data_IF_705921553300
#
_entry.id   IF_705921553300
#
_cell.length_a   1.000
_cell.length_b   1.000
_cell.length_c   1.000
_cell.angle_alpha   90.00
_cell.angle_beta   90.00
_cell.angle_gamma   90.00
#
_symmetry.space_group_name_H-M   'P 1'
#
loop_
_entity.id
_entity.type
_entity.pdbx_description
1 polymer ?
#
# COMPACT_ATOMS: atom_id res chain seq x y z
N UNK A 1 -15.01 53.36 38.61
CA UNK A 1 -16.19 53.71 39.33
C UNK A 1 -16.33 54.92 40.41
N UNK A 2 -17.09 55.79 39.92
CA UNK A 2 -17.29 56.51 41.03
C UNK A 2 -17.89 55.63 41.85
N UNK A 3 -17.36 55.39 43.33
CA UNK A 3 -18.58 54.80 44.31
C UNK A 3 -19.63 55.15 44.86
N UNK A 4 -20.37 54.26 45.41
CA UNK A 4 -21.78 54.57 46.27
C UNK A 4 -21.49 55.96 47.43
N UNK A 5 -20.35 55.57 47.76
CA UNK A 5 -19.54 56.89 48.90
C UNK A 5 -19.56 58.26 48.58
N UNK A 6 -18.85 58.33 47.17
CA UNK A 6 -19.01 59.43 46.72
C UNK A 6 -20.10 60.45 46.06
N UNK A 7 -21.25 59.18 45.85
CA UNK A 7 -22.31 60.16 45.48
C UNK A 7 -23.23 60.33 46.46
N UNK A 8 -23.13 59.58 47.37
CA UNK A 8 -23.77 59.77 49.25
C UNK A 8 -23.21 60.99 49.47
N UNK A 9 -22.09 61.18 49.86
CA UNK A 9 -21.22 62.56 50.46
C UNK A 9 -21.31 63.33 49.56
N UNK A 10 -21.73 63.70 47.94
CA UNK A 10 -22.22 64.94 47.26
C UNK A 10 -23.77 65.08 47.28
N UNK A 11 -24.72 64.22 47.62
CA UNK A 11 -25.93 64.19 48.00
C UNK A 11 -26.16 65.02 49.36
N UNK A 12 -25.24 64.51 50.49
CA UNK A 12 -25.24 65.32 52.08
C UNK A 12 -24.86 66.26 51.72
N UNK A 13 -23.56 66.84 50.75
CA UNK A 13 -23.26 67.93 50.51
C UNK A 13 -23.87 69.16 50.20
N UNK A 14 -24.99 68.79 49.32
CA UNK A 14 -25.79 69.30 48.83
C UNK A 14 -27.14 69.74 49.46
N UNK A 15 -27.37 68.87 50.34
CA UNK A 15 -28.83 68.65 51.32
C UNK A 15 -28.06 69.76 52.28
N UNK A 16 -26.95 69.66 52.49
CA UNK A 16 -26.52 70.68 53.81
C UNK A 16 -26.11 72.51 53.55
N UNK A 17 -25.96 72.37 52.00
CA UNK A 17 -25.78 73.78 51.47
C UNK A 17 -26.90 74.46 51.31
N UNK A 18 -28.08 73.87 50.57
CA UNK A 18 -29.25 74.32 50.65
C UNK A 18 -30.13 74.80 51.95
N UNK A 19 -29.94 74.01 53.35
CA UNK A 19 -30.34 74.59 54.37
C UNK A 19 -29.42 75.54 54.79
N UNK A 20 -28.44 76.32 54.31
CA UNK A 20 -27.24 76.73 54.87
C UNK A 20 -27.90 78.55 54.22
N UNK A 21 -28.46 77.73 53.08
CA UNK A 21 -28.72 79.51 52.04
C UNK A 21 -30.35 79.65 52.46
N UNK A 22 -30.91 78.42 52.75
CA UNK A 22 -32.58 78.32 53.44
C UNK A 22 -32.04 79.32 55.44
N UNK A 23 -31.38 79.16 55.87
CA UNK A 23 -31.07 80.14 57.16
C UNK A 23 -30.60 81.55 56.48
N UNK A 24 -30.02 81.59 56.17
CA UNK A 24 -29.15 82.99 55.93
C UNK A 24 -29.76 83.56 55.14
N UNK A 25 -30.84 82.97 53.98
CA UNK A 25 -32.05 84.08 53.66
C UNK A 25 -33.13 84.19 54.73
N UNK A 26 -33.47 83.31 55.78
CA UNK A 26 -34.34 84.11 56.69
C UNK A 26 -33.94 84.96 57.75
N UNK A 27 -32.20 85.25 58.21
CA UNK A 27 -31.85 85.68 59.08
C UNK A 27 -31.24 87.51 58.72
N UNK A 28 -30.87 86.90 56.76
CA UNK A 28 -31.06 89.09 56.39
C UNK A 28 -31.76 89.78 55.70
N UNK A 29 -33.22 88.75 56.20
CA UNK A 29 -34.27 89.87 55.51
C UNK A 29 -34.18 91.32 56.39
N UNK A 30 -34.02 92.23 55.67
CA UNK A 30 -34.15 93.50 56.28
C UNK A 30 -35.68 93.86 56.92
N UNK A 31 -35.10 93.77 58.52
CA UNK A 31 -36.21 94.63 58.68
C UNK A 31 -36.65 96.08 58.55
N UNK A 32 -37.84 96.37 57.20
CA UNK A 32 -37.76 97.33 56.75
C UNK A 32 -38.76 98.58 58.01
N UNK A 33 -37.99 98.93 58.99
CA UNK A 33 -38.01 100.77 59.00
C UNK A 33 -37.34 101.70 57.79
N UNK A 34 -38.71 102.22 57.53
CA UNK A 34 -38.20 103.60 57.49
C UNK A 34 -40.11 104.21 57.27
N UNK A 35 -40.37 105.28 58.15
CA UNK A 35 -41.40 106.04 57.55
C UNK A 35 -41.23 107.07 56.44
N UNK A 36 -41.68 106.77 55.47
CA UNK A 36 -42.02 108.27 54.83
C UNK A 36 -43.52 108.87 54.66
N UNK A 37 -43.50 110.18 54.48
CA UNK A 37 -44.65 111.20 54.61
C UNK A 37 -46.37 110.12 54.18
N UNK A 38 -46.92 110.17 55.51
CA UNK A 38 -48.37 109.98 55.55
C UNK A 38 -49.39 110.63 55.10
N UNK A 39 -49.86 110.30 53.57
CA UNK A 39 -51.12 110.49 53.13
C UNK A 39 -51.33 108.87 52.56
N UNK A 40 -51.62 107.83 53.18
CA UNK A 40 -52.63 106.43 52.97
C UNK A 40 -52.96 105.89 54.14
N UNK A 41 -54.41 105.55 53.70
CA UNK A 41 -55.21 104.84 54.59
C UNK A 41 -54.60 103.82 55.49
N UNK A 42 -54.49 103.98 56.92
CA UNK A 42 -53.71 103.29 57.47
C UNK A 42 -54.33 101.27 57.42
N UNK A 43 -53.63 101.14 56.63
CA UNK A 43 -53.35 99.57 56.50
C UNK A 43 -53.28 99.11 55.38
N UNK A 44 -53.05 99.79 54.49
CA UNK A 44 -52.54 99.59 52.88
C UNK A 44 -51.14 99.21 52.24
N UNK A 45 -50.07 99.75 53.81
CA UNK A 45 -48.80 99.15 53.36
C UNK A 45 -48.60 97.80 53.86
N UNK A 46 -49.61 97.58 55.05
CA UNK A 46 -49.11 96.18 55.78
C UNK A 46 -50.20 95.13 54.58
N UNK A 47 -51.10 95.08 53.89
CA UNK A 47 -51.21 94.86 52.96
C UNK A 47 -50.32 94.65 51.31
N UNK A 48 -50.05 95.71 50.73
CA UNK A 48 -48.70 95.21 50.02
C UNK A 48 -47.56 94.82 50.34
N UNK A 49 -47.52 94.45 51.57
CA UNK A 49 -46.14 94.26 51.74
C UNK A 49 -46.18 92.63 52.12
N UNK A 50 -47.86 92.35 52.67
CA UNK A 50 -48.30 90.57 52.04
C UNK A 50 -48.74 90.32 50.79
N UNK A 51 -49.12 90.78 50.15
CA UNK A 51 -49.26 90.44 48.38
C UNK A 51 -47.53 90.87 47.83
N UNK A 52 -46.74 91.00 48.19
CA UNK A 52 -45.61 91.40 47.92
C UNK A 52 -44.64 90.30 48.14
N UNK A 53 -45.35 89.86 49.20
CA UNK A 53 -44.35 88.70 49.94
C UNK A 53 -45.14 87.23 49.43
N UNK A 54 -46.61 86.94 49.14
CA UNK A 54 -46.91 86.21 48.29
C UNK A 54 -46.91 85.94 47.56
N UNK A 55 -46.63 87.05 46.44
CA UNK A 55 -45.90 87.03 44.60
C UNK A 55 -44.91 86.39 44.88
N UNK A 56 -43.64 87.00 45.64
CA UNK A 56 -42.45 85.89 46.37
C UNK A 56 -42.31 84.50 46.73
N UNK A 57 -43.29 84.35 47.24
CA UNK A 57 -43.87 82.77 48.04
C UNK A 57 -44.02 82.27 46.58
N UNK A 58 -44.98 82.31 45.43
CA UNK A 58 -45.79 81.73 44.53
C UNK A 58 -44.64 82.25 43.15
N UNK A 59 -43.64 83.15 43.46
CA UNK A 59 -42.57 82.80 42.32
C UNK A 59 -41.66 81.72 42.32
N UNK A 60 -41.38 81.95 43.99
CA UNK A 60 -40.20 81.25 44.11
C UNK A 60 -40.90 79.18 44.75
N UNK A 61 -42.19 78.94 44.72
CA UNK A 61 -42.72 78.02 44.51
C UNK A 61 -43.02 77.77 43.10
N UNK A 62 -42.95 78.57 41.82
CA UNK A 62 -43.05 77.84 40.66
C UNK A 62 -41.52 77.64 40.04
N UNK A 63 -40.53 78.28 40.79
CA UNK A 63 -39.37 77.85 40.01
C UNK A 63 -38.81 76.62 40.70
N UNK A 64 -39.15 76.50 42.10
CA UNK A 64 -39.12 75.16 42.19
C UNK A 64 -39.16 73.70 42.24
N UNK A 65 -40.97 73.97 41.59
CA UNK A 65 -41.70 73.02 41.37
C UNK A 65 -40.61 72.48 39.54
N UNK A 66 -40.46 74.19 38.66
CA UNK A 66 -39.81 73.85 37.47
C UNK A 66 -38.38 72.94 37.92
N UNK A 67 -37.50 73.57 38.96
CA UNK A 67 -35.87 72.34 39.18
C UNK A 67 -37.00 71.26 39.37
N UNK A 68 -38.02 70.86 40.35
CA UNK A 68 -37.94 69.30 40.98
C UNK A 68 -38.52 68.50 39.64
N UNK A 69 -38.78 69.34 38.72
CA UNK A 69 -39.34 68.92 37.30
C UNK A 69 -38.47 67.86 36.21
N UNK A 70 -37.28 69.18 36.64
CA UNK A 70 -35.89 68.38 35.67
C UNK A 70 -35.25 67.77 36.45
N UNK A 71 -35.27 67.49 37.72
CA UNK A 71 -34.22 66.81 38.28
C UNK A 71 -34.81 65.41 37.69
N UNK A 72 -36.27 65.29 38.31
CA UNK A 72 -36.99 64.34 38.05
C UNK A 72 -36.87 63.52 36.86
N UNK A 73 -36.70 64.49 35.41
CA UNK A 73 -36.29 63.92 34.27
C UNK A 73 -35.53 63.31 33.78
N UNK A 74 -34.04 63.75 34.92
CA UNK A 74 -33.05 63.22 34.44
C UNK A 74 -32.73 62.01 35.30
N UNK A 75 -33.76 61.60 36.62
CA UNK A 75 -33.66 60.89 37.35
C UNK A 75 -34.23 59.57 36.05
N UNK A 76 -35.22 60.15 35.68
CA UNK A 76 -36.27 59.25 35.07
C UNK A 76 -35.21 58.74 34.25
N UNK A 77 -34.72 59.47 33.09
CA UNK A 77 -33.09 58.98 32.20
C UNK A 77 -32.60 58.33 32.55
N UNK A 78 -31.84 58.58 33.66
CA UNK A 78 -30.83 57.44 34.07
C UNK A 78 -31.37 56.01 34.49
N UNK A 79 -32.77 56.17 35.26
CA UNK A 79 -33.16 54.93 35.65
C UNK A 79 -33.26 53.95 33.97
N UNK A 80 -33.85 54.73 33.29
CA UNK A 80 -34.37 53.81 31.41
C UNK A 80 -33.18 53.58 31.01
N UNK A 81 -31.78 54.36 31.30
CA UNK A 81 -30.29 54.00 30.37
C UNK A 81 -30.12 52.80 32.25
N UNK A 82 -30.10 52.89 33.27
CA UNK A 82 -29.56 51.49 34.13
C UNK A 82 -30.72 50.52 33.69
N UNK A 83 -31.61 50.38 33.49
CA UNK A 83 -32.50 48.95 33.06
C UNK A 83 -32.31 48.90 31.85
N UNK A 84 -31.76 49.80 30.61
CA UNK A 84 -31.59 48.77 29.87
C UNK A 84 -30.10 48.44 29.66
N UNK A 85 -28.82 49.32 30.52
CA UNK A 85 -27.74 48.39 30.76
C UNK A 85 -28.21 46.94 31.65
N UNK A 86 -28.68 46.92 31.84
CA UNK A 86 -29.01 45.95 33.23
C UNK A 86 -29.31 44.28 32.45
N UNK A 87 -30.29 45.23 31.75
CA UNK A 87 -30.95 43.91 30.03
C UNK A 87 -29.97 43.57 29.20
N UNK A 88 -28.53 44.17 28.60
CA UNK A 88 -27.52 43.97 28.18
C UNK A 88 -26.63 43.27 29.16
N UNK A 89 -26.44 43.39 30.37
CA UNK A 89 -25.41 42.50 31.27
C UNK A 89 -26.30 40.91 31.28
N UNK A 90 -27.43 41.10 31.66
CA UNK A 90 -28.19 39.41 31.26
C UNK A 90 -28.20 38.91 30.44
N UNK A 91 -27.96 39.24 28.65
CA UNK A 91 -27.81 39.48 27.84
C UNK A 91 -26.45 38.28 27.90
N UNK A 92 -25.57 39.20 27.97
CA UNK A 92 -24.11 39.01 28.02
C UNK A 92 -23.83 37.89 28.86
N UNK A 93 -24.11 37.40 30.32
CA UNK A 93 -24.51 36.80 31.14
C UNK A 93 -24.76 35.19 30.50
N UNK A 94 -26.07 35.29 30.07
CA UNK A 94 -26.58 34.40 29.16
C UNK A 94 -26.02 33.98 27.96
N UNK A 95 -25.23 34.44 27.00
CA UNK A 95 -24.38 34.32 26.30
C UNK A 95 -23.06 33.46 26.77
N UNK A 96 -22.40 33.89 27.89
CA UNK A 96 -21.15 33.24 28.40
C UNK A 96 -21.38 32.14 28.92
N UNK A 97 -22.46 32.20 29.84
CA UNK A 97 -22.99 30.92 30.16
C UNK A 97 -23.09 29.49 29.12
N UNK A 98 -23.69 29.93 27.64
CA UNK A 98 -23.88 28.86 26.83
C UNK A 98 -22.29 28.56 26.33
N UNK A 99 -21.43 29.50 26.86
CA UNK A 99 -19.75 29.46 25.87
C UNK A 99 -19.24 28.08 26.57
N UNK A 100 -19.68 27.32 27.47
CA UNK A 100 -18.89 26.28 28.53
C UNK A 100 -19.40 24.94 27.51
N UNK A 101 -20.36 25.28 27.42
CA UNK A 101 -21.28 24.17 26.40
C UNK A 101 -20.76 23.97 24.91
N UNK A 102 -20.29 24.92 24.39
CA UNK A 102 -19.76 24.91 23.52
C UNK A 102 -18.41 24.64 23.40
N UNK A 103 -18.10 25.10 24.23
CA UNK A 103 -16.38 24.63 24.27
C UNK A 103 -16.15 22.81 24.63
N UNK A 104 -17.10 22.42 25.48
CA UNK A 104 -17.14 21.03 25.87
C UNK A 104 -17.35 20.25 24.45
N UNK A 105 -18.49 20.66 23.51
CA UNK A 105 -18.93 20.63 22.50
C UNK A 105 -18.24 20.17 21.39
N UNK A 106 -16.83 20.91 21.09
CA UNK A 106 -15.68 20.86 20.36
C UNK A 106 -14.45 20.37 20.57
N UNK A 107 -14.98 20.38 21.77
CA UNK A 107 -13.60 19.15 22.78
C UNK A 107 -14.23 17.31 22.29
N UNK A 108 -15.22 17.47 22.48
CA UNK A 108 -15.50 16.32 22.21
C UNK A 108 -15.48 15.64 20.35
N UNK A 109 -16.04 16.97 19.83
CA UNK A 109 -15.42 16.59 18.33
C UNK A 109 -14.49 16.52 17.71
N UNK A 110 -13.70 17.63 18.37
CA UNK A 110 -11.78 16.95 18.59
C UNK A 110 -11.38 15.50 18.73
N UNK A 111 -12.03 14.95 19.96
CA UNK A 111 -11.38 13.70 20.16
C UNK A 111 -12.33 12.71 19.27
N UNK A 112 -13.46 12.34 19.01
CA UNK A 112 -13.88 11.83 17.66
C UNK A 112 -13.26 12.30 16.10
N UNK A 113 -12.80 13.21 15.97
CA UNK A 113 -11.99 13.36 14.63
C UNK A 113 -10.48 12.93 15.20
N UNK A 114 -9.89 12.41 16.25
CA UNK A 114 -8.63 11.85 16.67
C UNK A 114 -8.60 10.56 16.38
N UNK A 115 -10.06 10.09 16.77
CA UNK A 115 -10.12 8.74 17.34
C UNK A 115 -10.48 8.03 15.58
N UNK A 116 -11.27 8.96 14.44
CA UNK A 116 -11.51 8.33 13.50
C UNK A 116 -10.04 8.74 12.76
N UNK A 117 -8.64 9.41 12.77
CA UNK A 117 -7.83 9.53 12.30
C UNK A 117 -7.05 8.48 12.84
N UNK A 118 -7.54 7.92 13.84
CA UNK A 118 -6.70 6.54 14.32
C UNK A 118 -7.05 5.42 14.16
N UNK A 119 -8.09 5.31 13.64
CA UNK A 119 -9.18 4.11 13.00
C UNK A 119 -8.61 4.28 11.63
N UNK A 120 -8.67 4.97 10.77
CA UNK A 120 -7.53 5.74 9.19
C UNK A 120 -6.91 4.70 9.26
N UNK A 121 -5.61 5.35 10.14
CA UNK A 121 -4.19 5.22 10.13
C UNK A 121 -4.05 3.21 10.21
N UNK A 122 -5.26 2.64 11.06
CA UNK A 122 -5.21 1.53 11.31
C UNK A 122 -5.63 0.56 10.15
N UNK A 123 -6.70 1.09 9.79
CA UNK A 123 -7.30 0.70 8.24
C UNK A 123 -6.09 0.40 7.24
N UNK A 124 -5.47 2.09 7.03
CA UNK A 124 -4.45 1.65 5.79
C UNK A 124 -2.94 0.51 6.15
N UNK A 125 -2.72 0.63 7.56
CA UNK A 125 -1.73 -0.05 8.04
C UNK A 125 -2.05 -1.83 7.66
N UNK A 126 -3.00 -2.35 7.68
CA UNK A 126 -4.28 -3.52 7.51
C UNK A 126 -4.50 -3.48 5.94
N UNK A 127 -4.76 -2.31 5.04
CA UNK A 127 -4.42 -2.55 3.53
C UNK A 127 -3.26 -2.79 2.96
N UNK A 128 -2.48 -2.15 3.73
CA UNK A 128 -0.51 -2.43 3.00
C UNK A 128 -0.39 -4.14 3.66
N UNK A 129 -1.00 -4.39 4.48
CA UNK A 129 -0.39 -5.90 4.99
C UNK A 129 -1.62 -6.76 3.97
N UNK A 130 -2.42 -6.50 3.58
CA UNK A 130 -3.12 -7.51 2.83
C UNK A 130 -2.44 -7.36 1.35
N UNK A 131 -2.00 -5.83 1.17
CA UNK A 131 -1.52 -6.11 -0.74
C UNK A 131 0.17 -6.92 -0.06
N UNK A 132 0.73 -6.86 0.92
CA UNK A 132 2.17 -7.59 0.85
C UNK A 132 1.59 -9.23 0.98
N UNK A 133 0.70 -9.42 1.64
CA UNK A 133 0.51 -10.77 1.88
C UNK A 133 -0.01 -11.44 0.73
N UNK A 134 -1.08 -10.52 0.01
CA UNK A 134 -1.26 -10.81 -1.84
C UNK A 134 0.06 -11.43 -2.29
N UNK A 135 1.19 -9.97 -3.03
CA UNK A 135 1.52 -10.02 -3.61
C UNK A 135 2.70 -11.46 -3.45
N UNK A 136 3.07 -11.92 -2.06
CA UNK A 136 3.51 -13.04 -1.64
C UNK A 136 2.99 -13.89 -1.94
N UNK A 137 1.74 -14.60 -1.75
CA UNK A 137 0.82 -15.51 -2.25
C UNK A 137 0.78 -15.49 -3.92
N UNK A 138 0.92 -14.33 -4.63
CA UNK A 138 1.14 -14.73 -6.26
C UNK A 138 2.35 -14.72 -6.77
N UNK A 139 3.30 -14.40 -5.71
CA UNK A 139 4.82 -14.75 -6.18
C UNK A 139 5.25 -15.74 -6.02
N UNK A 140 4.54 -16.74 -4.40
CA UNK A 140 4.50 -17.94 -4.38
C UNK A 140 3.88 -18.95 -5.95
N UNK A 141 2.75 -18.58 -6.07
CA UNK A 141 1.91 -19.64 -6.84
C UNK A 141 3.32 -19.34 -8.55
N UNK A 142 3.37 -18.40 -9.16
CA UNK A 142 4.35 -17.85 -10.20
C UNK A 142 5.59 -18.89 -10.10
N UNK A 143 6.04 -18.78 -8.51
CA UNK A 143 7.14 -20.06 -8.19
C UNK A 143 6.71 -21.24 -8.84
N UNK A 144 5.85 -21.75 -7.77
CA UNK A 144 5.82 -22.73 -8.28
C UNK A 144 5.06 -23.86 -9.31
N UNK A 145 4.27 -22.56 -10.09
CA UNK A 145 3.84 -23.02 -11.41
C UNK A 145 5.52 -22.98 -12.09
N UNK A 146 6.23 -22.51 -12.09
CA UNK A 146 7.92 -22.07 -12.78
C UNK A 146 8.11 -23.53 -12.56
N UNK A 147 8.45 -23.76 -11.69
CA UNK A 147 8.96 -25.23 -11.42
C UNK A 147 8.30 -26.56 -11.33
N UNK A 148 7.01 -26.33 -12.14
CA UNK A 148 6.13 -27.21 -12.72
C UNK A 148 6.51 -27.23 -14.05
N UNK A 149 6.04 -26.20 -14.53
CA UNK A 149 6.72 -25.99 -16.10
C UNK A 149 8.29 -26.28 -16.68
N UNK A 150 9.10 -26.37 -15.56
CA UNK A 150 10.98 -26.76 -15.49
C UNK A 150 10.83 -28.13 -15.96
N UNK A 151 10.27 -28.57 -14.67
CA UNK A 151 10.05 -30.26 -14.78
C UNK A 151 9.35 -30.79 -15.27
N UNK A 152 8.22 -29.97 -16.20
CA UNK A 152 7.64 -30.41 -17.41
C UNK A 152 8.38 -30.85 -18.70
N UNK A 153 9.25 -29.46 -18.50
CA UNK A 153 10.04 -29.90 -19.68
C UNK A 153 11.55 -30.42 -19.53
N UNK A 154 12.16 -30.73 -18.65
CA UNK A 154 13.19 -31.56 -18.64
C UNK A 154 12.31 -32.83 -18.83
N UNK A 155 11.55 -33.30 -18.00
CA UNK A 155 11.34 -34.82 -18.70
C UNK A 155 10.58 -34.53 -19.92
N UNK A 156 10.01 -34.28 -20.54
CA UNK A 156 9.93 -34.14 -21.94
C UNK A 156 11.14 -34.07 -22.95
N UNK A 157 12.44 -33.40 -22.52
CA UNK A 157 13.70 -33.58 -23.21
C UNK A 157 14.56 -35.03 -22.47
N UNK A 158 14.30 -35.34 -21.86
CA UNK A 158 14.60 -36.86 -21.46
C UNK A 158 13.70 -37.27 -21.97
N UNK A 159 12.67 -37.80 -22.30
CA UNK A 159 12.04 -38.55 -22.87
C UNK A 159 12.08 -38.49 -24.84
N UNK A 160 12.43 -37.35 -25.36
CA UNK A 160 13.11 -36.63 -26.67
C UNK A 160 14.01 -37.41 -26.71
N UNK A 161 15.67 -37.59 -25.99
CA UNK A 161 16.47 -38.09 -26.19
C UNK A 161 16.47 -39.26 -26.08
N UNK A 162 15.74 -40.04 -25.40
CA UNK A 162 15.46 -41.66 -24.84
C UNK A 162 15.19 -42.13 -26.23
N UNK A 163 14.23 -41.56 -26.94
CA UNK A 163 13.55 -41.63 -28.35
C UNK A 163 14.05 -41.56 -29.42
N UNK A 164 14.98 -40.71 -29.62
CA UNK A 164 15.89 -40.41 -30.64
C UNK A 164 17.42 -41.25 -30.38
N UNK A 165 18.06 -41.64 -29.28
CA UNK A 165 18.37 -42.81 -28.97
C UNK A 165 18.24 -43.74 -29.62
N UNK A 166 17.13 -44.57 -28.78
CA UNK A 166 16.30 -45.58 -29.49
C UNK A 166 16.19 -45.26 -31.09
N UNK A 167 15.78 -44.46 -31.72
CA UNK A 167 15.69 -44.28 -33.24
C UNK A 167 17.26 -44.27 -34.07
N UNK A 168 18.33 -43.80 -33.62
CA UNK A 168 19.39 -43.70 -33.78
C UNK A 168 20.30 -45.65 -33.86
N UNK A 169 19.98 -46.47 -32.70
CA UNK A 169 20.07 -47.51 -32.43
C UNK A 169 19.34 -48.47 -33.47
N UNK A 170 18.40 -47.98 -33.82
CA UNK A 170 17.40 -49.29 -34.61
C UNK A 170 17.74 -48.75 -36.22
N UNK A 171 18.36 -47.48 -36.26
CA UNK A 171 19.07 -47.06 -37.46
C UNK A 171 20.20 -48.00 -37.84
N UNK A 172 20.99 -47.63 -37.00
CA UNK A 172 22.34 -48.20 -36.63
C UNK A 172 22.29 -49.86 -36.78
N UNK A 173 21.62 -50.40 -36.44
CA UNK A 173 21.36 -51.69 -36.24
C UNK A 173 20.96 -51.97 -37.96
N UNK A 174 19.76 -51.41 -38.23
CA UNK A 174 19.23 -51.32 -39.65
C UNK A 174 20.38 -51.35 -41.11
N UNK A 175 21.02 -50.64 -40.29
CA UNK A 175 22.50 -50.46 -41.34
C UNK A 175 23.56 -51.58 -41.32
N UNK A 176 23.82 -51.71 -40.23
CA UNK A 176 24.42 -53.02 -39.76
C UNK A 176 24.45 -54.52 -40.81
N UNK A 177 23.31 -54.56 -40.16
CA UNK A 177 22.27 -55.72 -41.23
C UNK A 177 22.37 -55.83 -42.53
N UNK A 178 21.93 -54.38 -43.44
CA UNK A 178 22.07 -54.38 -44.68
C UNK A 178 24.09 -54.39 -45.18
N UNK A 179 24.55 -53.49 -44.12
CA UNK A 179 26.03 -54.07 -44.75
C UNK A 179 26.50 -55.84 -44.69
N UNK A 180 25.77 -56.39 -43.82
CA UNK A 180 26.13 -57.90 -43.62
C UNK A 180 25.12 -58.55 -44.84
N UNK A 181 24.09 -58.30 -45.35
CA UNK A 181 23.47 -58.93 -46.28
C UNK A 181 24.33 -58.52 -47.40
N UNK A 182 24.35 -56.89 -47.56
CA UNK A 182 25.28 -56.68 -48.69
C UNK A 182 26.70 -57.86 -49.19
N UNK A 183 27.52 -57.86 -47.58
CA UNK A 183 28.61 -58.74 -47.65
C UNK A 183 28.39 -60.27 -48.11
N UNK A 184 26.99 -60.66 -47.51
CA UNK A 184 27.10 -62.51 -47.76
C UNK A 184 26.71 -62.42 -49.29
N UNK A 185 25.84 -61.29 -50.29
CA UNK A 185 25.48 -61.22 -51.21
C UNK A 185 26.65 -61.19 -52.44
N UNK A 186 27.89 -60.41 -52.05
CA UNK A 186 29.07 -60.46 -52.53
C UNK A 186 29.92 -61.50 -52.60
N UNK A 187 29.88 -62.56 -51.19
CA UNK A 187 30.55 -63.58 -51.20
C UNK A 187 29.53 -65.03 -52.01
N UNK A 188 28.13 -64.71 -52.27
CA UNK A 188 27.48 -65.68 -53.01
C UNK A 188 27.75 -65.69 -54.55
N UNK A 189 27.79 -64.40 -54.87
CA UNK A 189 28.43 -63.77 -56.18
C UNK A 189 29.45 -64.59 -56.45
N UNK A 190 30.67 -63.71 -55.37
CA UNK A 190 31.89 -64.73 -55.77
C UNK A 190 32.40 -66.27 -55.91
N UNK A 191 31.62 -66.96 -55.26
CA UNK A 191 31.42 -68.01 -54.68
C UNK A 191 30.91 -68.75 -56.17
N UNK A 192 29.50 -68.32 -56.73
CA UNK A 192 29.14 -68.61 -57.72
C UNK A 192 29.91 -68.59 -59.09
N UNK A 193 30.99 -67.30 -59.06
CA UNK A 193 31.89 -66.86 -60.26
C UNK A 193 32.99 -68.02 -60.17
N UNK A 194 33.86 -68.57 -58.84
CA UNK A 194 34.18 -69.76 -58.42
C UNK A 194 33.77 -70.84 -59.13
N UNK A 195 32.74 -71.32 -58.73
CA UNK A 195 32.03 -72.35 -59.33
C UNK A 195 31.83 -72.23 -60.51
N UNK A 196 31.50 -71.42 -61.76
CA UNK A 196 31.10 -71.72 -62.72
C UNK A 196 33.16 -71.31 -63.53
N UNK A 197 33.70 -70.80 -62.89
CA UNK A 197 34.79 -70.84 -63.63
C UNK A 197 35.99 -72.04 -63.30
N UNK A 198 35.43 -72.51 -62.11
CA UNK A 198 35.77 -74.02 -62.11
C UNK A 198 35.15 -74.99 -63.08
N UNK A 199 33.83 -74.88 -63.39
CA UNK A 199 32.87 -75.51 -64.47
C UNK A 199 33.51 -75.60 -65.67
N UNK A 200 34.04 -74.00 -66.09
CA UNK A 200 34.85 -73.79 -67.28
C UNK A 200 36.32 -74.78 -67.47
N UNK A 201 37.26 -74.47 -66.24
CA UNK A 201 37.93 -75.32 -66.04
C UNK A 201 38.00 -76.82 -66.17
N UNK A 202 36.83 -77.75 -65.79
CA UNK A 202 36.67 -78.96 -65.69
C UNK A 202 36.06 -79.08 -66.89
N UNK A 203 35.50 -78.76 -67.81
CA UNK A 203 35.18 -78.37 -68.97
C UNK A 203 36.00 -78.48 -70.22
N UNK A 204 37.05 -77.61 -70.10
CA UNK A 204 38.42 -77.24 -70.90
C UNK A 204 39.00 -78.68 -70.51
N UNK A 205 39.42 -78.99 -69.18
CA UNK A 205 39.99 -80.49 -69.29
C UNK A 205 39.70 -81.88 -69.31
N UNK A 206 37.88 -82.12 -69.65
CA UNK A 206 37.50 -83.07 -69.97
C UNK A 206 37.08 -82.79 -72.09
N UNK A 207 36.80 -81.37 -72.33
CA UNK A 207 37.72 -81.46 -73.83
C UNK A 207 38.95 -82.27 -74.22
N UNK A 208 40.18 -81.47 -73.12
CA UNK A 208 41.57 -81.74 -73.43
C UNK A 208 41.58 -83.63 -73.47
N UNK A 209 40.76 -83.77 -72.28
CA UNK A 209 41.08 -85.29 -71.95
C UNK A 209 40.38 -86.34 -73.60
N UNK A 210 39.22 -85.80 -73.96
CA UNK A 210 38.31 -86.03 -74.88
C UNK A 210 39.11 -86.43 -76.36
N UNK A 211 40.13 -84.85 -76.56
CA UNK A 211 40.77 -84.69 -77.39
C UNK A 211 42.04 -85.65 -77.53
N UNK A 212 42.56 -85.91 -76.38
CA UNK A 212 43.61 -87.07 -75.02
C UNK A 212 43.09 -88.64 -76.35
N UNK A 213 41.93 -88.74 -75.96
CA UNK A 213 41.49 -90.28 -75.85
C UNK A 213 41.26 -90.20 -77.63
N UNK A 214 40.72 -88.97 -78.10
CA UNK A 214 41.14 -89.19 -79.68
C UNK A 214 42.40 -89.26 -80.10
N UNK A 215 43.14 -88.82 -79.34
CA UNK A 215 44.64 -89.17 -79.79
C UNK A 215 45.25 -90.93 -79.00
N UNK A 216 44.54 -90.98 -78.08
CA UNK A 216 45.26 -91.97 -77.86
C UNK A 216 44.26 -93.74 -78.10
N UNK A 217 43.47 -93.83 -79.59
CA UNK A 217 43.28 -94.88 -80.41
C UNK A 217 44.37 -95.35 -81.38
N UNK A 218 45.51 -94.95 -81.02
CA UNK A 218 46.57 -95.86 -81.38
C UNK A 218 47.66 -96.07 -79.79
N UNK A 219 47.53 -97.47 -79.93
CA UNK A 219 48.95 -98.25 -79.14
C UNK A 219 48.76 -98.79 -77.75
N UNK A 220 48.78 -99.56 -77.57
CA UNK A 220 48.99 -100.25 -76.24
C UNK A 220 49.89 -100.47 -74.54
N UNK A 221 48.66 -100.34 -73.52
CA UNK A 221 49.63 -101.45 -72.65
C UNK A 221 50.72 -101.36 -71.67
N UNK A 222 50.84 -101.49 -70.19
CA UNK A 222 51.16 -101.66 -69.34
C UNK A 222 51.30 -100.91 -68.26
N UNK A 223 50.57 -101.41 -67.20
CA UNK A 223 51.37 -101.63 -65.56
C UNK A 223 51.64 -100.54 -64.87
N UNK A 224 51.23 -100.54 -63.70
CA UNK A 224 51.87 -100.73 -62.22
C UNK A 224 52.22 -99.73 -61.27
N UNK A 225 51.86 -99.97 -60.01
CA UNK A 225 52.10 -99.63 -58.35
C UNK A 225 52.24 -98.13 -57.75
N UNK A 226 52.40 -97.50 -57.05
CA UNK A 226 52.19 -97.98 -55.56
C UNK A 226 52.29 -96.65 -54.52
N UNK A 227 51.59 -96.86 -53.61
CA UNK A 227 51.79 -96.42 -52.34
C UNK A 227 51.12 -94.65 -51.91
N UNK A 228 50.45 -94.13 -50.84
CA UNK A 228 50.80 -94.10 -49.28
C UNK A 228 51.90 -92.69 -48.68
N UNK A 229 50.97 -92.05 -47.73
CA UNK A 229 51.51 -91.50 -46.94
C UNK A 229 51.04 -89.35 -47.54
N UNK A 230 50.66 -89.09 -46.23
CA UNK A 230 51.16 -88.70 -45.09
C UNK A 230 51.03 -86.47 -44.90
N UNK A 231 50.25 -86.47 -44.22
CA UNK A 231 50.55 -84.89 -43.18
C UNK A 231 50.74 -83.84 -44.06
N UNK A 232 50.38 -82.93 -43.33
CA UNK A 232 51.01 -81.60 -42.59
C UNK A 232 51.73 -80.52 -43.40
N UNK A 233 51.39 -79.06 -43.35
CA UNK A 233 51.24 -77.53 -42.81
C UNK A 233 52.11 -76.84 -43.86
N UNK A 234 51.82 -75.48 -43.04
CA UNK A 234 51.85 -74.19 -43.24
C UNK A 234 52.32 -73.36 -44.26
N UNK A 235 51.47 -72.23 -44.92
CA UNK A 235 52.14 -71.40 -45.08
C UNK A 235 51.08 -70.01 -44.57
N UNK A 236 51.30 -68.99 -44.11
CA UNK A 236 52.40 -68.28 -43.68
C UNK A 236 52.47 -66.48 -44.34
N UNK A 237 52.22 -65.77 -44.26
CA UNK A 237 52.60 -64.45 -44.21
C UNK A 237 51.18 -63.96 -45.12
N UNK A 238 51.29 -62.91 -45.00
CA UNK A 238 51.13 -61.30 -44.61
C UNK A 238 50.99 -60.10 -44.68
N UNK A 239 50.60 -59.39 -43.80
CA UNK A 239 50.26 -57.82 -44.26
C UNK A 239 48.78 -57.46 -44.24
N UNK A 240 48.85 -55.89 -43.86
CA UNK A 240 49.09 -54.75 -43.52
C UNK A 240 48.21 -53.94 -42.89
N UNK A 241 48.01 -53.16 -42.48
CA UNK A 241 47.42 -51.41 -41.61
C UNK A 241 45.90 -51.45 -41.79
N UNK A 242 45.32 -50.56 -40.94
CA UNK A 242 46.05 -49.31 -40.42
C UNK A 242 44.79 -48.87 -39.69
N UNK A 243 45.27 -47.82 -38.77
CA UNK A 243 44.54 -46.65 -38.33
C UNK A 243 43.72 -46.46 -37.22
N UNK A 244 44.26 -46.05 -35.75
CA UNK A 244 44.26 -44.96 -35.16
C UNK A 244 42.22 -44.79 -34.40
N UNK A 245 41.90 -44.42 -33.53
CA UNK A 245 41.58 -43.36 -32.29
C UNK A 245 41.47 -43.99 -31.55
N UNK A 246 42.13 -43.73 -30.33
CA UNK A 246 41.68 -42.16 -29.32
C UNK A 246 40.80 -42.58 -28.36
N UNK A 247 40.55 -42.56 -26.86
CA UNK A 247 40.22 -41.52 -26.12
C UNK A 247 38.36 -41.14 -26.23
N UNK A 248 37.80 -41.14 -25.02
CA UNK A 248 38.18 -40.89 -23.49
C UNK A 248 36.85 -41.08 -22.49
N UNK A 249 37.23 -42.05 -21.37
CA UNK A 249 36.56 -41.75 -19.92
C UNK A 249 35.20 -40.94 -19.48
N UNK A 250 34.33 -41.16 -19.20
CA UNK A 250 33.30 -40.48 -18.93
C UNK A 250 33.10 -40.97 -17.23
N UNK A 251 33.67 -40.67 -16.58
CA UNK A 251 33.51 -40.65 -15.32
C UNK A 251 31.97 -40.28 -15.13
N UNK A 252 32.13 -41.52 -14.35
CA UNK A 252 30.40 -41.85 -13.13
C UNK A 252 30.57 -40.65 -12.25
N UNK A 253 30.09 -39.43 -11.91
CA UNK A 253 29.80 -38.91 -10.44
C UNK A 253 28.56 -39.43 -10.07
N UNK A 254 28.46 -39.78 -9.30
CA UNK A 254 27.37 -39.82 -7.83
C UNK A 254 27.39 -38.38 -6.85
N UNK A 255 26.48 -38.06 -7.15
CA UNK A 255 26.07 -36.92 -6.34
C UNK A 255 25.20 -37.31 -5.16
N UNK A 256 25.41 -37.54 -4.23
CA UNK A 256 24.55 -37.59 -3.08
C UNK A 256 24.02 -36.58 -2.51
N UNK A 257 23.22 -36.61 -1.70
CA UNK A 257 22.78 -35.90 -0.67
C UNK A 257 22.12 -34.75 -0.40
N UNK A 258 21.09 -34.10 -0.37
CA UNK A 258 20.10 -32.84 -0.23
C UNK A 258 18.93 -33.78 0.13
N UNK A 259 19.13 -33.89 1.82
CA UNK A 259 18.21 -34.74 3.02
C UNK A 259 17.74 -33.18 3.45
N UNK A 260 16.76 -31.81 3.24
CA UNK A 260 16.47 -31.43 4.38
C UNK A 260 14.70 -31.34 4.50
N UNK A 261 14.60 -31.94 6.17
CA UNK A 261 13.95 -32.31 6.61
C UNK A 261 13.31 -31.10 7.26
N UNK A 262 12.29 -29.97 7.59
CA UNK A 262 12.48 -29.51 8.84
C UNK A 262 10.97 -28.55 8.20
N UNK A 263 9.46 -29.42 9.20
CA UNK A 263 8.86 -29.36 10.44
C UNK A 263 8.26 -27.79 10.20
N UNK A 264 6.65 -27.44 9.72
CA UNK A 264 5.70 -27.47 11.06
C UNK A 264 5.99 -26.38 11.87
N UNK A 265 5.45 -25.40 11.36
CA UNK A 265 5.20 -24.80 12.86
C UNK A 265 3.32 -24.05 12.34
N UNK A 266 2.49 -25.03 12.29
CA UNK A 266 1.00 -24.74 13.08
C UNK A 266 1.32 -24.47 14.43
N UNK A 267 1.08 -23.55 14.96
CA UNK A 267 -0.09 -22.96 16.13
C UNK A 267 -0.19 -21.75 16.37
N UNK A 268 -0.92 -20.90 16.62
CA UNK A 268 -1.08 -19.88 16.73
C UNK A 268 -2.54 -18.91 17.10
N UNK A 269 -3.86 -19.58 17.16
CA UNK A 269 -5.02 -18.94 17.34
C UNK A 269 -4.63 -18.52 18.28
N UNK A 270 -6.02 -17.38 18.66
CA UNK A 270 -6.03 -16.54 19.93
C UNK A 270 -5.19 -15.76 20.90
N UNK A 271 -5.25 -14.65 20.39
CA UNK A 271 -6.42 -13.56 21.17
C UNK A 271 -6.83 -12.49 20.30
#
# INVERSE_FOLDING_TARGET
MLGFKDLFNKATAAINSVQIDTALNIQTRPKSGASGPQDAVPGTDIVARYEKRWEEITANGSMLAAKVSEEDAKVTEISSRCEAELASWRRLHQELETLSAVSDSVGSLRNEMQDLCGQLQQLDAALDGHLEAREEKEMHRWKTELERDTTMFARGREREVAQLDKSLKADIAKKNRARLQAQAAQAALAEREAQEAARLKKKEELAAAAEAAKASADTPSVEQSSAQGTAEAAHGGAGERDGTEAESQSEIVDAEEGKEVEKVAEDGAHE
#
